data_IF_646632592318
#
_entry.id   IF_646632592318
#
_cell.length_a   1.000
_cell.length_b   1.000
_cell.length_c   1.000
_cell.angle_alpha   90.00
_cell.angle_beta   90.00
_cell.angle_gamma   90.00
#
_symmetry.space_group_name_H-M   'P 1'
#
loop_
_entity.id
_entity.type
_entity.pdbx_description
1 polymer ?
#
# COMPACT_ATOMS: atom_id res chain seq x y z
N UNK A 1 -4.50 -23.60 -3.98
CA UNK A 1 -5.65 -22.72 -4.63
C UNK A 1 -6.80 -23.05 -4.58
N UNK A 2 -7.68 -22.35 -4.17
CA UNK A 2 -9.00 -22.66 -4.04
C UNK A 2 -9.59 -22.78 -5.51
N UNK A 3 -8.60 -21.56 -6.71
CA UNK A 3 -9.21 -21.29 -7.65
C UNK A 3 -7.81 -21.71 -8.90
N UNK A 4 -8.07 -22.48 -9.78
CA UNK A 4 -7.06 -22.35 -11.42
C UNK A 4 -6.82 -21.27 -12.08
N UNK A 5 -7.61 -20.60 -12.26
CA UNK A 5 -7.17 -19.51 -13.14
C UNK A 5 -6.09 -18.80 -12.50
N UNK A 6 -6.26 -18.41 -11.06
CA UNK A 6 -5.17 -17.72 -10.07
C UNK A 6 -4.36 -18.27 -9.80
N UNK A 7 -4.49 -19.47 -9.96
CA UNK A 7 -2.78 -20.86 -9.89
C UNK A 7 -2.27 -20.80 -11.04
N UNK A 8 -2.58 -20.41 -12.22
CA UNK A 8 -2.13 -20.96 -13.63
C UNK A 8 -1.30 -18.97 -13.36
N UNK A 9 -2.20 -18.04 -13.14
CA UNK A 9 -1.65 -16.88 -13.05
C UNK A 9 -0.08 -16.12 -12.18
N UNK A 10 -0.72 -17.20 -10.96
CA UNK A 10 0.47 -17.02 -10.31
C UNK A 10 1.97 -17.76 -10.49
N UNK A 11 1.87 -19.13 -10.78
CA UNK A 11 3.02 -20.43 -11.61
C UNK A 11 3.24 -18.88 -13.14
N UNK A 12 2.35 -18.24 -13.94
CA UNK A 12 3.09 -17.57 -15.00
C UNK A 12 3.83 -16.54 -14.64
N UNK A 13 3.76 -16.16 -13.55
CA UNK A 13 4.73 -15.21 -12.81
C UNK A 13 5.82 -15.49 -12.24
N UNK A 14 5.99 -16.67 -11.51
CA UNK A 14 7.09 -17.44 -11.45
C UNK A 14 8.04 -18.28 -12.31
N UNK A 15 7.22 -18.79 -12.86
CA UNK A 15 7.70 -18.99 -14.25
C UNK A 15 8.73 -17.81 -14.94
N UNK A 16 8.29 -16.74 -15.39
CA UNK A 16 8.30 -15.09 -16.22
C UNK A 16 9.82 -15.24 -14.90
N UNK A 17 9.81 -14.86 -13.54
CA UNK A 17 10.99 -14.90 -12.76
C UNK A 17 12.24 -15.75 -13.38
N UNK A 18 12.03 -16.94 -12.84
CA UNK A 18 12.84 -17.99 -13.04
C UNK A 18 13.53 -18.22 -14.51
N UNK A 19 12.98 -17.86 -15.58
CA UNK A 19 13.40 -17.53 -16.66
C UNK A 19 14.32 -16.26 -16.89
N UNK A 20 13.78 -15.36 -16.50
CA UNK A 20 14.80 -14.05 -16.41
C UNK A 20 15.69 -14.11 -15.36
N UNK A 21 15.81 -15.43 -14.68
CA UNK A 21 16.63 -14.86 -13.25
C UNK A 21 16.30 -13.79 -12.33
N UNK A 22 15.41 -13.35 -11.89
CA UNK A 22 14.92 -12.74 -11.14
C UNK A 22 14.48 -13.16 -9.73
N UNK A 23 14.80 -12.69 -8.98
CA UNK A 23 14.50 -13.10 -7.10
C UNK A 23 13.05 -12.68 -7.05
N UNK A 24 12.33 -13.76 -6.30
CA UNK A 24 11.26 -12.84 -5.82
C UNK A 24 10.64 -13.37 -4.02
N UNK A 25 10.33 -12.22 -3.75
CA UNK A 25 10.46 -11.94 -2.00
C UNK A 25 9.05 -11.90 -1.47
N UNK A 26 8.71 -12.64 -0.58
CA UNK A 26 7.48 -12.42 0.05
C UNK A 26 6.95 -11.98 1.06
N UNK A 27 8.28 -10.49 1.59
CA UNK A 27 8.37 -9.94 2.37
C UNK A 27 7.47 -9.04 3.02
N UNK A 28 6.64 -8.35 2.06
CA UNK A 28 5.42 -7.42 2.60
C UNK A 28 4.36 -8.34 3.04
N UNK A 29 4.16 -9.04 2.70
CA UNK A 29 2.85 -10.31 2.45
C UNK A 29 2.79 -11.18 3.31
N UNK A 30 4.31 -11.21 4.11
CA UNK A 30 4.38 -12.14 5.65
C UNK A 30 4.20 -11.19 6.28
N UNK A 31 4.43 -9.49 6.35
CA UNK A 31 4.80 -8.34 7.28
C UNK A 31 3.04 -8.10 7.41
N UNK A 32 2.18 -7.97 6.46
CA UNK A 32 0.74 -7.94 6.25
C UNK A 32 -0.12 -8.58 7.18
N UNK A 33 0.58 -10.45 7.25
CA UNK A 33 0.06 -11.59 7.79
C UNK A 33 0.21 -11.35 9.45
N UNK A 34 1.89 -11.30 9.19
CA UNK A 34 2.43 -11.42 11.09
C UNK A 34 2.38 -10.43 11.56
N UNK A 35 1.77 -9.10 11.29
CA UNK A 35 1.73 -7.97 11.71
C UNK A 35 -0.14 -7.83 12.21
N UNK A 36 -0.92 -8.73 11.60
CA UNK A 36 -2.41 -9.13 11.99
C UNK A 36 -2.53 -10.21 13.37
N UNK A 37 -1.30 -10.96 12.69
CA UNK A 37 -0.97 -11.70 14.16
C UNK A 37 -0.41 -11.61 15.18
N UNK A 38 0.32 -10.35 15.09
CA UNK A 38 1.23 -9.74 16.28
C UNK A 38 2.33 -10.58 16.74
N UNK A 39 2.74 -11.35 15.71
CA UNK A 39 3.50 -12.91 15.94
C UNK A 39 5.07 -12.78 15.05
N UNK A 40 6.36 -12.37 15.45
CA UNK A 40 7.75 -12.17 14.96
C UNK A 40 7.77 -13.49 14.59
N UNK A 41 7.48 -14.67 15.14
CA UNK A 41 7.69 -15.83 15.25
C UNK A 41 6.98 -16.77 13.87
N UNK A 42 5.73 -16.47 13.40
CA UNK A 42 4.83 -17.11 12.50
C UNK A 42 5.12 -16.25 11.31
N UNK A 43 5.99 -14.93 11.29
CA UNK A 43 6.24 -14.44 10.16
C UNK A 43 7.26 -14.93 9.87
N UNK A 44 8.71 -15.24 10.82
CA UNK A 44 9.95 -15.49 10.32
C UNK A 44 9.57 -17.48 10.01
N UNK A 45 8.89 -17.87 10.22
CA UNK A 45 8.39 -19.01 9.39
C UNK A 45 7.95 -19.51 8.03
N UNK A 46 7.05 -18.65 8.01
CA UNK A 46 6.20 -18.69 6.47
C UNK A 46 7.67 -18.39 5.73
N UNK A 47 8.66 -16.75 6.06
CA UNK A 47 9.64 -16.83 5.41
C UNK A 47 10.62 -17.90 4.66
N UNK A 48 10.63 -18.83 5.83
CA UNK A 48 11.66 -20.14 5.95
C UNK A 48 10.68 -21.08 5.02
N UNK A 49 9.40 -21.12 5.22
CA UNK A 49 8.60 -22.17 4.52
C UNK A 49 8.80 -21.43 2.48
N UNK A 50 8.44 -20.10 2.34
CA UNK A 50 8.88 -19.43 1.16
C UNK A 50 10.30 -19.85 0.86
N UNK A 51 11.04 -19.42 1.21
CA UNK A 51 12.58 -19.97 1.33
C UNK A 51 13.05 -21.42 0.61
N UNK A 52 12.06 -22.36 1.35
CA UNK A 52 12.15 -23.74 0.95
C UNK A 52 11.68 -24.11 -0.59
N UNK A 53 10.29 -23.86 -0.32
CA UNK A 53 9.70 -23.84 -1.44
C UNK A 53 10.23 -23.15 -2.76
N UNK A 54 11.08 -22.16 -2.95
CA UNK A 54 12.08 -21.45 -3.84
C UNK A 54 13.14 -22.15 -4.09
N UNK A 55 14.18 -23.17 -3.03
CA UNK A 55 14.56 -23.68 -2.89
C UNK A 55 14.41 -25.07 -4.02
N UNK A 56 13.54 -25.45 -3.45
CA UNK A 56 13.58 -27.33 -3.57
C UNK A 56 12.22 -27.09 -4.92
N UNK A 57 11.65 -25.89 -5.62
CA UNK A 57 10.64 -26.67 -6.69
C UNK A 57 11.63 -25.54 -7.72
N UNK A 58 11.95 -26.80 -9.42
CA UNK A 58 12.35 -26.00 -10.22
C UNK A 58 11.18 -25.45 -10.45
N UNK A 59 12.01 -24.31 -11.80
CA UNK A 59 11.21 -23.19 -13.06
C UNK A 59 10.49 -24.08 -13.17
N UNK A 60 10.99 -25.04 -13.88
CA UNK A 60 10.05 -26.06 -14.99
C UNK A 60 8.84 -26.68 -14.43
N UNK A 61 8.47 -26.71 -13.11
CA UNK A 61 6.90 -27.19 -12.53
C UNK A 61 6.18 -25.88 -12.41
N UNK A 62 6.94 -24.62 -12.45
CA UNK A 62 6.16 -23.12 -12.24
C UNK A 62 5.80 -23.29 -13.99
N UNK A 63 6.27 -23.54 -15.40
CA UNK A 63 5.89 -23.53 -16.71
C UNK A 63 5.24 -24.92 -16.85
N UNK A 64 5.23 -25.46 -16.08
CA UNK A 64 4.23 -26.80 -16.25
C UNK A 64 2.81 -26.34 -15.97
N UNK A 65 3.05 -26.08 -14.38
CA UNK A 65 1.52 -25.31 -14.12
C UNK A 65 0.84 -24.34 -14.45
N UNK A 66 1.82 -23.43 -15.25
CA UNK A 66 1.69 -22.32 -16.00
C UNK A 66 0.73 -22.79 -17.26
N UNK A 67 0.93 -23.31 -17.94
CA UNK A 67 0.92 -24.25 -19.28
C UNK A 67 -0.92 -25.12 -19.03
N UNK A 68 -0.95 -25.17 -17.77
CA UNK A 68 -1.67 -26.25 -17.45
C UNK A 68 -1.78 -27.70 -17.55
N UNK A 69 -0.19 -27.80 -17.93
CA UNK A 69 0.03 -29.29 -18.52
C UNK A 69 -0.14 -30.46 -16.60
N UNK A 70 0.04 -29.50 -15.52
CA UNK A 70 0.09 -29.74 -14.21
C UNK A 70 -0.85 -29.25 -13.36
N UNK A 71 -1.80 -29.39 -12.85
CA UNK A 71 -2.69 -29.18 -11.80
C UNK A 71 -2.57 -28.62 -10.34
N UNK A 72 -1.50 -28.85 -10.09
CA UNK A 72 -0.57 -29.07 -8.58
C UNK A 72 0.50 -29.32 -8.73
N UNK A 73 1.35 -28.69 -7.71
CA UNK A 73 2.58 -29.13 -7.28
C UNK A 73 2.84 -29.34 -5.50
N UNK A 74 3.35 -30.90 -6.19
CA UNK A 74 3.12 -31.95 -4.84
C UNK A 74 3.78 -30.83 -3.76
N UNK A 75 2.97 -30.57 -2.05
CA UNK A 75 3.77 -30.34 -0.83
C UNK A 75 5.12 -31.04 -0.98
N UNK A 76 6.09 -30.06 -0.16
CA UNK A 76 7.06 -29.83 0.29
C UNK A 76 7.47 -30.65 1.70
N UNK A 77 7.93 -31.07 2.60
CA UNK A 77 8.10 -31.63 4.42
C UNK A 77 8.91 -30.35 4.33
N UNK A 78 8.02 -29.01 5.60
CA UNK A 78 9.20 -28.23 5.85
C UNK A 78 10.00 -28.71 7.12
N UNK A 79 10.90 -27.85 7.04
CA UNK A 79 11.90 -28.26 8.50
C UNK A 79 11.35 -27.56 9.35
N UNK A 80 10.34 -26.72 9.02
CA UNK A 80 9.68 -25.80 10.59
C UNK A 80 10.86 -25.23 11.24
N UNK A 81 12.13 -24.77 10.71
CA UNK A 81 12.76 -23.73 11.27
C UNK A 81 12.56 -22.46 11.58
N UNK A 82 12.96 -21.96 11.83
CA UNK A 82 12.93 -20.27 11.77
C UNK A 82 13.84 -19.59 10.96
N UNK A 83 13.46 -18.65 9.55
CA UNK A 83 14.39 -17.32 9.24
C UNK A 83 15.08 -16.92 9.64
N UNK A 84 17.01 -17.12 9.64
CA UNK A 84 17.64 -16.61 10.33
C UNK A 84 18.17 -15.27 9.78
N UNK A 85 19.08 -14.43 10.40
CA UNK A 85 19.60 -13.41 10.15
C UNK A 85 18.87 -11.95 9.71
N UNK A 86 17.45 -12.08 10.26
CA UNK A 86 16.63 -10.79 9.85
C UNK A 86 16.23 -10.31 10.53
N UNK A 87 16.63 -9.07 10.48
CA UNK A 87 16.45 -7.20 11.39
C UNK A 87 15.27 -7.24 11.55
N UNK A 88 14.57 -7.42 10.18
CA UNK A 88 12.87 -6.46 10.18
C UNK A 88 11.74 -7.52 11.43
N UNK A 89 11.03 -6.35 11.88
CA UNK A 89 10.07 -7.20 13.11
C UNK A 89 9.10 -6.91 11.89
N UNK A 90 8.39 -8.31 11.73
CA UNK A 90 7.10 -8.89 11.07
C UNK A 90 5.86 -8.35 11.50
N UNK A 91 5.73 -8.51 13.04
CA UNK A 91 4.92 -8.48 14.12
C UNK A 91 4.06 -6.84 14.50
N UNK A 92 5.06 -5.76 13.50
CA UNK A 92 4.50 -4.91 13.42
C UNK A 92 4.39 -4.12 11.76
N UNK A 93 3.21 -3.24 11.76
CA UNK A 93 3.34 -3.10 10.11
C UNK A 93 3.83 -1.78 9.10
N UNK A 94 4.91 -1.30 10.31
CA UNK A 94 6.13 -0.45 9.80
C UNK A 94 4.87 1.25 9.24
N UNK A 95 6.22 2.01 9.77
CA UNK A 95 5.87 3.42 9.14
C UNK A 95 4.80 3.69 7.91
N UNK A 96 4.93 3.06 6.95
CA UNK A 96 4.69 3.00 5.61
C UNK A 96 2.97 2.47 5.96
N UNK A 97 2.72 1.25 6.64
CA UNK A 97 1.45 1.49 6.86
C UNK A 97 0.62 1.80 7.86
N UNK A 98 1.45 2.67 8.72
CA UNK A 98 0.84 3.26 10.13
C UNK A 98 0.72 4.32 9.72
N UNK A 99 1.38 5.00 8.65
CA UNK A 99 0.91 6.46 8.13
C UNK A 99 -0.15 6.36 6.75
N UNK A 100 -0.45 4.82 6.04
CA UNK A 100 -1.60 5.12 5.44
C UNK A 100 -2.98 4.79 5.99
N UNK A 101 -3.12 3.94 7.07
CA UNK A 101 -3.60 3.88 7.71
C UNK A 101 -4.09 5.59 8.55
N UNK A 102 -3.57 6.06 9.13
CA UNK A 102 -3.76 7.38 9.94
C UNK A 102 -4.43 8.20 8.82
N UNK A 103 -3.69 8.37 7.08
CA UNK A 103 -4.43 9.07 6.41
C UNK A 103 -5.77 8.32 5.61
N UNK A 104 -5.95 7.37 5.96
CA UNK A 104 -7.39 6.63 5.51
C UNK A 104 -8.17 7.53 6.23
N UNK A 105 -8.02 7.07 7.92
CA UNK A 105 -9.19 7.37 8.64
C UNK A 105 -9.48 8.86 8.78
N UNK A 106 -8.44 9.78 8.14
CA UNK A 106 -8.86 10.76 7.75
C UNK A 106 -9.36 11.50 6.51
N UNK A 107 -8.89 10.89 5.41
CA UNK A 107 -9.94 10.67 4.27
C UNK A 107 -11.40 9.96 4.39
N UNK A 108 -11.58 9.20 4.96
CA UNK A 108 -12.85 9.24 5.01
C UNK A 108 -13.62 9.82 6.06
N UNK A 109 -12.98 10.60 7.18
CA UNK A 109 -13.93 11.66 7.79
C UNK A 109 -14.11 12.58 6.52
N UNK A 110 -13.24 13.09 6.17
CA UNK A 110 -13.99 13.82 4.74
C UNK A 110 -14.89 13.60 3.79
N UNK A 111 -14.63 11.99 3.19
CA UNK A 111 -15.49 11.55 2.38
C UNK A 111 -16.98 11.52 2.96
N UNK A 112 -16.94 11.41 4.10
CA UNK A 112 -18.33 11.43 4.80
C UNK A 112 -19.05 12.54 4.71
N UNK A 113 -17.78 13.89 5.31
CA UNK A 113 -18.27 15.38 5.39
C UNK A 113 -19.51 15.68 3.92
N UNK A 114 -20.46 16.12 3.69
CA UNK A 114 -21.18 16.30 2.80
C UNK A 114 -21.67 17.92 2.37
N UNK A 115 -20.70 18.41 3.63
CA UNK A 115 -20.82 20.12 3.43
C UNK A 115 -19.42 20.61 2.53
N UNK A 116 -18.45 19.82 2.45
CA UNK A 116 -17.27 19.90 1.86
C UNK A 116 -17.38 19.40 0.24
N UNK A 117 -16.66 20.48 -1.17
CA UNK A 117 -16.87 19.85 -2.22
C UNK A 117 -15.38 19.07 -2.32
N UNK A 118 -15.06 18.49 -3.66
CA UNK A 118 -13.92 18.08 -3.70
C UNK A 118 -12.39 18.78 -3.64
N UNK A 119 -12.35 19.77 -4.14
CA UNK A 119 -11.72 20.50 -4.09
C UNK A 119 -10.95 21.23 -2.91
N UNK A 120 -12.11 21.40 -1.57
CA UNK A 120 -12.35 21.81 -0.21
C UNK A 120 -11.51 20.72 0.49
N UNK A 121 -12.24 19.33 0.27
CA UNK A 121 -11.67 18.34 0.71
C UNK A 121 -9.77 17.88 0.36
N UNK A 122 -9.93 17.84 -0.49
CA UNK A 122 -8.04 17.64 -1.35
C UNK A 122 -6.82 18.76 -0.70
N UNK A 123 -7.99 19.63 -0.47
CA UNK A 123 -6.94 21.31 0.39
C UNK A 123 -6.75 20.60 1.77
N UNK A 124 -7.84 20.19 2.44
CA UNK A 124 -7.86 19.77 3.58
C UNK A 124 -6.89 18.95 4.43
N UNK A 125 -7.29 17.69 3.13
CA UNK A 125 -6.45 16.75 3.37
C UNK A 125 -5.08 17.05 2.75
N UNK A 126 -4.59 17.63 2.18
CA UNK A 126 -2.96 18.26 1.99
C UNK A 126 -2.72 18.73 2.96
N UNK A 127 -3.26 19.62 3.30
CA UNK A 127 -2.57 20.61 4.90
C UNK A 127 -2.73 19.23 5.77
N UNK A 128 -3.51 18.60 6.14
CA UNK A 128 -3.59 17.31 7.42
C UNK A 128 -1.98 16.89 7.12
N UNK A 129 -1.92 16.33 5.80
CA UNK A 129 -0.66 15.46 5.67
C UNK A 129 0.16 16.04 5.97
N UNK A 130 0.21 17.49 5.88
CA UNK A 130 2.07 18.29 5.64
C UNK A 130 1.77 18.86 7.10
N UNK A 131 0.96 18.72 7.95
CA UNK A 131 1.30 18.95 9.55
C UNK A 131 1.29 17.88 10.52
N UNK A 132 1.16 16.46 9.57
CA UNK A 132 1.40 15.18 10.66
C UNK A 132 2.14 13.87 9.91
N UNK A 133 2.02 13.96 8.19
CA UNK A 133 2.98 12.78 7.85
C UNK A 133 4.07 13.29 6.70
N UNK A 134 4.31 12.59 6.71
CA UNK A 134 5.63 12.49 5.16
C UNK A 134 4.63 12.72 4.00
N UNK A 135 4.79 13.17 2.89
CA UNK A 135 3.87 13.59 1.28
C UNK A 135 4.32 12.25 0.99
N UNK A 136 3.41 10.86 0.64
CA UNK A 136 3.07 10.10 -0.81
C UNK A 136 2.40 10.50 -1.03
N UNK A 137 3.17 10.65 -2.74
CA UNK A 137 1.96 10.71 -3.87
C UNK A 137 1.16 9.85 -4.02
N UNK A 138 1.52 8.90 -4.06
CA UNK A 138 0.31 7.72 -4.09
C UNK A 138 -1.13 7.66 -3.33
N UNK A 139 -0.72 7.95 -2.11
CA UNK A 139 -1.78 8.59 -0.95
C UNK A 139 -2.62 9.76 -1.97
N UNK A 140 -1.86 10.85 -2.05
CA UNK A 140 -2.21 11.91 -2.86
C UNK A 140 -3.00 11.65 -3.98
N UNK A 141 -2.71 11.03 -4.92
CA UNK A 141 -3.34 10.61 -6.06
C UNK A 141 -4.35 9.75 -5.69
N UNK A 142 -4.57 8.84 -5.13
CA UNK A 142 -5.77 7.71 -4.61
C UNK A 142 -7.02 8.79 -4.63
N UNK A 143 -6.23 9.49 -3.06
CA UNK A 143 -7.79 10.72 -2.20
C UNK A 143 -8.19 11.47 -3.43
N UNK A 144 -7.12 12.01 -4.05
CA UNK A 144 -7.94 13.07 -5.33
C UNK A 144 -9.04 12.61 -5.94
N UNK A 145 -8.94 11.62 -6.42
CA UNK A 145 -9.25 10.52 -7.91
C UNK A 145 -10.37 10.06 -7.12
N UNK A 146 -10.67 9.86 -5.27
CA UNK A 146 -11.92 9.31 -4.80
C UNK A 146 -12.62 10.21 -4.76
N UNK A 147 -12.39 11.82 -3.88
CA UNK A 147 -13.16 13.15 -3.88
C UNK A 147 -13.69 13.65 -4.99
N UNK A 148 -13.17 13.28 -5.73
CA UNK A 148 -13.30 13.73 -7.36
C UNK A 148 -14.55 12.79 -7.91
N UNK A 149 -14.59 11.60 -7.50
CA UNK A 149 -15.46 10.64 -7.66
C UNK A 149 -15.23 10.20 -8.84
N UNK A 150 -14.12 9.76 -9.57
CA UNK A 150 -13.08 9.45 -10.63
C UNK A 150 -13.71 7.80 -11.01
N UNK A 151 -14.10 7.28 -12.08
CA UNK A 151 -14.69 6.65 -12.51
C UNK A 151 -13.96 5.15 -11.85
N UNK A 152 -14.24 4.09 -11.51
CA UNK A 152 -13.84 3.15 -10.57
C UNK A 152 -13.33 2.91 -9.67
N UNK A 153 -12.61 4.32 -8.93
CA UNK A 153 -12.21 4.32 -7.63
C UNK A 153 -13.01 4.59 -6.71
N UNK A 154 -12.52 3.58 -5.62
CA UNK A 154 -13.58 3.08 -4.24
C UNK A 154 -13.49 3.60 -2.94
N UNK A 155 -14.12 4.63 -2.28
CA UNK A 155 -13.37 4.53 -0.62
C UNK A 155 -13.14 2.90 -0.10
N UNK A 156 -12.74 3.31 1.14
CA UNK A 156 -12.37 1.88 2.04
C UNK A 156 -14.06 1.15 1.90
N UNK A 157 -13.31 -0.22 1.80
CA UNK A 157 -15.05 -0.86 2.44
C UNK A 157 -15.21 -0.35 3.75
N UNK A 158 -16.91 -0.37 3.71
CA UNK A 158 -17.98 0.00 4.69
C UNK A 158 -17.90 1.73 4.99
N UNK A 159 -16.61 2.56 4.01
CA UNK A 159 -16.16 3.65 4.24
C UNK A 159 -18.12 4.38 4.98
N UNK A 160 -19.20 4.23 4.59
CA UNK A 160 -19.86 4.73 4.77
C UNK A 160 -21.13 4.10 5.97
N UNK A 161 -20.42 3.12 6.43
CA UNK A 161 -20.81 2.17 7.34
C UNK A 161 -21.03 3.03 9.27
N UNK A 162 -22.44 2.63 9.41
CA UNK A 162 -22.73 3.37 11.16
C UNK A 162 -21.88 2.41 12.12
N UNK A 163 -21.76 1.34 11.86
CA UNK A 163 -20.58 0.27 12.52
C UNK A 163 -19.43 0.85 11.81
N UNK A 164 -18.64 1.82 12.72
CA UNK A 164 -16.77 2.44 13.18
C UNK A 164 -16.08 1.13 13.29
N UNK A 165 -16.21 0.32 13.62
CA UNK A 165 -15.11 -1.32 13.57
C UNK A 165 -15.00 -1.58 12.26
N UNK A 166 -16.32 -1.57 11.46
CA UNK A 166 -16.19 -2.01 10.14
C UNK A 166 -15.58 -0.61 8.82
N UNK A 167 -15.47 0.12 9.68
CA UNK A 167 -14.50 1.23 8.44
C UNK A 167 -13.30 1.74 9.25
N UNK A 168 -13.50 1.11 10.46
CA UNK A 168 -11.99 1.13 10.44
C UNK A 168 -10.91 -0.53 10.01
N UNK A 169 -11.53 -1.58 10.06
CA UNK A 169 -11.29 -2.45 9.07
C UNK A 169 -11.35 -2.31 8.02
N UNK A 170 -12.52 -1.60 7.59
CA UNK A 170 -12.19 -1.07 5.85
C UNK A 170 -10.62 -0.44 5.47
N UNK A 171 -10.27 0.61 6.25
CA UNK A 171 -9.20 1.56 6.43
C UNK A 171 -7.87 0.32 6.91
N UNK A 172 -8.07 -0.70 7.62
CA UNK A 172 -6.94 -0.93 7.89
C UNK A 172 -6.48 -2.08 6.56
N UNK A 173 -7.28 -2.62 6.08
CA UNK A 173 -6.98 -3.52 4.85
C UNK A 173 -6.38 -2.87 3.52
N UNK A 174 -7.09 -1.64 3.39
CA UNK A 174 -6.66 -0.39 2.58
C UNK A 174 -5.63 0.28 2.92
N UNK A 175 -5.17 0.27 3.68
CA UNK A 175 -3.78 0.84 4.16
C UNK A 175 -2.53 0.08 3.64
N UNK A 176 -2.74 -1.29 4.15
CA UNK A 176 -2.17 -2.43 3.37
C UNK A 176 -1.88 -2.49 1.95
N UNK A 177 -2.71 -2.65 1.09
CA UNK A 177 -2.76 -2.09 -0.39
C UNK A 177 -1.94 -1.08 -0.57
N UNK A 178 -2.21 0.13 0.14
CA UNK A 178 -1.53 1.35 -0.42
C UNK A 178 0.03 1.24 0.19
N UNK A 179 0.68 0.46 1.52
CA UNK A 179 1.63 0.64 1.26
C UNK A 179 2.59 -0.07 0.88
N UNK A 180 1.87 -1.41 0.11
CA UNK A 180 2.51 -1.80 -1.28
C UNK A 180 3.55 -0.52 -1.94
N UNK A 181 2.39 0.29 -2.22
CA UNK A 181 3.03 1.49 -3.62
C UNK A 181 4.31 2.26 -2.90
N UNK A 182 3.92 2.50 -1.37
CA UNK A 182 4.64 3.67 -0.80
C UNK A 182 6.06 2.55 -0.56
N UNK A 183 6.36 1.64 -0.35
CA UNK A 183 7.09 0.82 -0.50
C UNK A 183 7.78 0.66 -1.53
N UNK A 184 7.74 0.44 -2.31
CA UNK A 184 8.09 0.14 -4.04
C UNK A 184 8.49 1.37 -4.30
N UNK A 185 7.69 2.73 -3.58
CA UNK A 185 8.47 4.03 -3.84
C UNK A 185 9.80 4.65 -3.49
N UNK A 186 9.87 4.07 -2.11
CA UNK A 186 11.78 4.04 -1.80
C UNK A 186 12.53 3.79 -2.20
N UNK A 187 12.13 2.40 -2.84
CA UNK A 187 13.01 1.68 -3.72
C UNK A 187 13.21 1.80 -5.03
N UNK A 188 12.24 3.03 -5.75
CA UNK A 188 12.49 3.29 -6.93
C UNK A 188 13.40 4.71 -6.58
N UNK A 189 12.82 5.64 -5.82
CA UNK A 189 13.57 6.76 -5.76
C UNK A 189 14.84 6.72 -5.10
N UNK A 190 15.09 5.89 -4.77
CA UNK A 190 17.48 5.64 -4.90
C UNK A 190 17.65 4.37 -4.69
N UNK A 191 17.89 4.53 -6.63
CA UNK A 191 18.30 3.47 -6.96
C UNK A 191 19.82 3.23 -7.09
N UNK A 192 20.47 3.98 -6.73
CA UNK A 192 21.90 4.12 -6.46
C UNK A 192 22.12 3.51 -4.58
N UNK A 193 21.25 3.39 -3.72
CA UNK A 193 21.22 2.89 -2.59
C UNK A 193 21.39 1.53 -2.70
N UNK A 194 20.76 0.60 -4.07
CA UNK A 194 20.41 -0.74 -4.04
C UNK A 194 21.00 -1.68 -5.25
N UNK A 195 21.90 -2.29 -5.00
CA UNK A 195 22.63 -3.10 -6.28
C UNK A 195 21.67 -3.26 -7.16
N UNK A 196 19.96 -3.95 -6.53
CA UNK A 196 19.04 -4.08 -7.33
C UNK A 196 17.80 -3.29 -8.06
N UNK A 197 17.84 -3.92 -8.88
CA UNK A 197 16.47 -3.32 -9.59
C UNK A 197 15.06 -4.06 -8.84
N UNK A 198 14.33 -3.17 -8.73
CA UNK A 198 12.94 -3.75 -7.76
C UNK A 198 11.91 -3.75 -8.77
N UNK A 199 10.87 -4.62 -9.11
CA UNK A 199 9.88 -4.57 -10.14
C UNK A 199 8.52 -4.69 -9.17
N UNK A 200 7.66 -4.69 -8.78
CA UNK A 200 5.93 -3.93 -8.78
C UNK A 200 5.23 -4.74 -9.88
N UNK A 201 4.66 -6.14 -9.17
CA UNK A 201 3.54 -6.55 -9.70
C UNK A 201 1.99 -6.36 -8.89
N UNK A 202 0.98 -6.30 -9.30
CA UNK A 202 -0.49 -6.62 -8.61
C UNK A 202 -1.31 -7.13 -9.81
N UNK A 203 -2.23 -7.38 -9.23
CA UNK A 203 -3.30 -7.98 -9.93
C UNK A 203 -4.64 -7.15 -9.69
N UNK A 204 -5.03 -6.21 -8.27
CA UNK A 204 -5.62 -5.70 -8.58
C UNK A 204 -5.66 -4.21 -9.19
N UNK A 205 -7.14 -3.83 -9.51
CA UNK A 205 -7.21 -2.93 -10.72
C UNK A 205 -6.99 -1.18 -9.49
N UNK A 206 -7.15 -1.28 -8.52
CA UNK A 206 -7.43 -0.20 -7.95
C UNK A 206 -6.00 0.61 -7.50
N UNK A 207 -5.08 -0.46 -7.26
CA UNK A 207 -3.60 -0.37 -6.90
C UNK A 207 -2.83 0.15 -8.06
N UNK A 208 -3.03 -0.49 -9.26
CA UNK A 208 -2.55 -0.34 -10.48
C UNK A 208 -3.32 0.86 -11.36
N UNK A 209 -4.46 1.43 -11.33
CA UNK A 209 -4.68 2.48 -11.15
C UNK A 209 -3.93 3.60 -10.97
N UNK A 210 -4.11 3.87 -9.20
CA UNK A 210 -3.06 4.43 -8.98
C UNK A 210 -1.30 4.53 -9.26
N UNK A 211 -0.87 3.54 -9.61
CA UNK A 211 0.33 3.15 -10.02
C UNK A 211 0.55 3.98 -11.48
N UNK A 212 -0.69 4.19 -12.18
CA UNK A 212 -0.35 4.71 -13.62
C UNK A 212 -0.38 6.20 -13.76
N UNK A 213 -1.47 6.52 -12.88
CA UNK A 213 -1.63 7.71 -12.37
C UNK A 213 -0.72 8.79 -11.92
N UNK A 214 0.11 7.99 -10.62
CA UNK A 214 1.58 8.42 -10.07
C UNK A 214 2.76 8.53 -11.32
N UNK A 215 2.86 7.86 -12.23
CA UNK A 215 3.90 7.53 -13.02
C UNK A 215 3.69 8.28 -14.40
N UNK A 216 2.26 8.28 -14.60
CA UNK A 216 2.46 9.66 -15.76
C UNK A 216 2.84 10.86 -15.86
N UNK A 217 3.41 11.08 -16.32
CA UNK A 217 4.17 12.57 -17.01
C UNK A 217 2.91 13.66 -15.94
N UNK A 218 4.22 14.51 -15.38
CA UNK A 218 3.51 15.35 -13.81
C UNK A 218 3.03 14.60 -12.72
N UNK A 219 3.06 13.42 -12.47
CA UNK A 219 2.54 13.22 -11.60
C UNK A 219 0.76 13.63 -10.62
N UNK A 220 1.20 13.38 -9.63
CA UNK A 220 -0.10 14.05 -8.57
C UNK A 220 -0.93 15.14 -9.55
N UNK A 221 0.41 16.27 -9.65
CA UNK A 221 -0.07 17.68 -10.69
C UNK A 221 -0.47 17.40 -11.64
N UNK A 222 -0.39 16.58 -12.02
CA UNK A 222 -1.18 16.00 -13.72
C UNK A 222 -2.25 15.25 -13.22
N UNK A 223 -2.37 15.17 -12.28
CA UNK A 223 -3.92 14.64 -12.26
C UNK A 223 -4.80 15.56 -11.49
N UNK A 224 -4.27 16.48 -10.49
CA UNK A 224 -5.06 17.88 -10.26
C UNK A 224 -5.89 18.39 -11.77
N UNK A 225 -5.22 19.02 -12.39
CA UNK A 225 -4.91 19.43 -13.64
C UNK A 225 -6.05 18.82 -14.95
N UNK A 226 -6.17 17.24 -14.74
CA UNK A 226 -6.99 16.73 -15.22
C UNK A 226 -8.43 16.41 -14.69
N UNK A 227 -8.54 16.52 -13.48
CA UNK A 227 -9.83 16.07 -13.00
C UNK A 227 -10.51 17.11 -12.17
N UNK A 228 -10.01 18.55 -11.91
CA UNK A 228 -10.64 19.79 -11.33
C UNK A 228 -10.59 20.65 -12.98
N UNK A 229 -11.58 21.71 -12.78
CA UNK A 229 -11.92 23.02 -13.77
C UNK A 229 -10.81 23.43 -13.32
N UNK A 230 -10.28 24.36 -14.24
CA UNK A 230 -8.69 25.14 -14.27
C UNK A 230 -8.92 26.10 -13.47
N UNK A 231 -10.14 26.90 -12.99
CA UNK A 231 -10.28 27.55 -11.79
C UNK A 231 -9.29 27.27 -10.46
N UNK A 232 -10.59 26.03 -10.22
CA UNK A 232 -10.01 25.36 -8.79
C UNK A 232 -8.37 24.19 -8.99
N UNK A 233 -8.12 24.37 -10.17
CA UNK A 233 -6.53 23.43 -10.31
C UNK A 233 -5.59 25.12 -9.50
N UNK A 234 -5.65 25.83 -9.95
CA UNK A 234 -5.10 26.78 -9.98
C UNK A 234 -5.11 27.14 -8.74
N UNK A 235 -6.03 27.25 -7.94
CA UNK A 235 -6.06 27.65 -6.91
C UNK A 235 -5.13 26.97 -5.42
N UNK A 236 -5.84 25.51 -5.85
CA UNK A 236 -5.21 24.11 -5.34
C UNK A 236 -3.34 24.50 -5.25
N UNK A 237 -3.09 24.71 -7.22
CA UNK A 237 -1.29 24.57 -7.46
C UNK A 237 -1.35 25.55 -6.62
N UNK A 238 -1.80 26.84 -6.63
CA UNK A 238 -1.02 28.17 -5.18
C UNK A 238 -1.17 27.33 -4.19
N UNK A 239 -2.24 27.47 -3.46
CA UNK A 239 -2.05 26.52 -2.25
C UNK A 239 -1.01 25.34 -1.83
N UNK A 240 -1.18 24.18 -2.73
CA UNK A 240 -0.05 23.26 -2.65
C UNK A 240 1.47 24.13 -2.63
N UNK A 241 1.76 24.96 -3.39
CA UNK A 241 3.03 25.49 -3.70
C UNK A 241 3.53 26.65 -2.46
N UNK A 242 2.34 27.57 -2.15
CA UNK A 242 2.39 27.84 -0.30
C UNK A 242 3.12 26.99 0.31
N UNK A 243 2.33 26.06 0.54
CA UNK A 243 2.50 25.37 1.78
C UNK A 243 4.40 24.53 1.75
N UNK A 244 4.02 24.23 0.64
CA UNK A 244 5.13 23.17 0.44
C UNK A 244 6.59 23.91 0.52
N UNK A 245 6.45 24.99 -0.03
CA UNK A 245 7.63 25.87 0.43
C UNK A 245 8.63 26.35 1.23
N UNK A 246 7.49 26.37 2.57
CA UNK A 246 7.83 26.66 4.09
C UNK A 246 7.41 25.23 4.79
N UNK A 247 7.71 24.17 4.24
CA UNK A 247 7.34 23.06 4.89
C UNK A 247 8.14 22.67 5.68
N UNK A 248 8.68 22.24 7.19
CA UNK A 248 9.18 21.69 7.70
C UNK A 248 8.70 20.04 7.78
N UNK A 249 9.16 18.80 7.80
CA UNK A 249 8.77 18.29 7.75
C UNK A 249 8.24 17.37 9.17
N UNK A 250 6.94 16.44 9.46
CA UNK A 250 7.19 16.50 10.63
C UNK A 250 8.37 15.70 11.57
N UNK A 251 8.69 15.63 12.68
CA UNK A 251 9.55 14.87 13.48
C UNK A 251 9.08 13.80 14.24
N UNK A 252 8.63 12.65 13.76
CA UNK A 252 8.28 11.49 14.48
C UNK A 252 8.88 10.95 15.90
N UNK A 253 9.85 11.92 16.15
CA UNK A 253 10.69 11.48 16.99
C UNK A 253 11.57 9.89 17.09
N UNK A 254 11.89 9.16 18.29
CA UNK A 254 12.93 8.36 17.98
C UNK A 254 11.94 6.86 17.91
N UNK A 255 10.95 7.33 18.27
CA UNK A 255 9.69 6.20 18.07
C UNK A 255 8.69 6.27 17.39
N UNK A 256 8.45 6.31 15.82
CA UNK A 256 7.74 6.34 15.12
C UNK A 256 6.50 6.19 15.21
N UNK A 257 6.01 4.95 15.85
CA UNK A 257 5.09 3.56 15.66
C UNK A 257 4.15 5.11 16.89
N UNK A 258 4.81 4.94 18.19
CA UNK A 258 4.06 5.57 18.94
C UNK A 258 3.35 6.87 18.75
N UNK A 259 4.44 7.38 17.51
CA UNK A 259 3.98 9.03 17.01
C UNK A 259 2.61 8.33 16.04
N UNK A 260 2.80 7.87 15.16
CA UNK A 260 1.29 7.12 14.37
C UNK A 260 -0.01 6.78 15.19
N UNK A 261 0.80 5.55 16.51
CA UNK A 261 -0.66 5.53 17.11
C UNK A 261 -1.34 6.28 18.08
N UNK A 262 -0.85 7.49 18.66
CA UNK A 262 -1.32 8.62 18.85
C UNK A 262 -2.33 9.13 17.69
N UNK A 263 -1.95 9.30 16.58
CA UNK A 263 -2.43 9.80 15.39
C UNK A 263 -3.46 8.94 14.77
N UNK A 264 -3.58 8.02 14.70
CA UNK A 264 -4.67 6.98 14.48
C UNK A 264 -5.54 6.53 15.38
N UNK A 265 -5.23 6.74 17.01
CA UNK A 265 -6.05 6.71 18.11
C UNK A 265 -6.97 8.24 17.85
N UNK A 266 -6.46 9.55 17.72
CA UNK A 266 -6.82 10.62 17.05
C UNK A 266 -8.18 10.58 16.14
N UNK A 267 -7.59 9.82 14.66
CA UNK A 267 -8.60 10.19 13.88
C UNK A 267 -9.79 8.75 14.09
N UNK A 268 -9.68 7.94 15.27
CA UNK A 268 -10.78 6.87 15.01
C UNK A 268 -11.69 7.50 15.99
N UNK A 269 -11.01 8.50 17.11
CA UNK A 269 -11.87 9.22 17.92
C UNK A 269 -13.03 10.12 17.07
N UNK A 270 -12.24 11.04 16.24
CA UNK A 270 -12.87 11.66 15.21
C UNK A 270 -14.44 11.11 14.59
N UNK A 271 -13.83 9.82 13.89
CA UNK A 271 -14.84 8.77 13.22
C UNK A 271 -16.18 8.34 13.96
N UNK A 272 -15.81 8.64 15.09
CA UNK A 272 -17.30 7.89 16.35
C UNK A 272 -17.88 9.18 16.92
N UNK A 273 -17.24 10.17 16.22
CA UNK A 273 -18.15 11.75 17.01
C UNK A 273 -18.64 12.18 15.49
N UNK A 274 -19.03 11.54 14.37
CA UNK A 274 -19.68 11.82 13.17
C UNK A 274 -21.18 11.48 12.87
#
# INVERSE_FOLDING_TARGET
MKNRAEARRVALVMAWAALNGMEVSSGLAVMERASQLHCQESGLLEIQRFQEIMSTYPGQLWVALAEGRITKIQPISYSQALAQNITVDYAVGGDHYDMALASLLHAVWLYRDKRMNAAEKVREFFQWTCDNLLIGEYMLVYITLLFTGYENIKAPKNANSKDVEKVIAGCENQAWDISYLTHWSTLYEYPDEYPEEFMFATNDILLKRIFIYKNNPYGWNGVLSNVFPKKEYCELAEFIGKITLNRQPPDFGEDSHTYFQSLIDGEKRRLTMQ
#
